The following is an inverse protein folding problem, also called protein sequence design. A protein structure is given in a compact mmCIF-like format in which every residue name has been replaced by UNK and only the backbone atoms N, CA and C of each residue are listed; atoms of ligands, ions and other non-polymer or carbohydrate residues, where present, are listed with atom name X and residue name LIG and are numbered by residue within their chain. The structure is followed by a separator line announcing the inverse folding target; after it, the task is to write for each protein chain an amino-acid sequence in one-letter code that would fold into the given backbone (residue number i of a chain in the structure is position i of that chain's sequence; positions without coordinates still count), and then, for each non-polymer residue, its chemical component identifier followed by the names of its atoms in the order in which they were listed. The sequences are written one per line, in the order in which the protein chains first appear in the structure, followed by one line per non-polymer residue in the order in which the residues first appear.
data_IF_122076301206
#
_entry.id   IF_122076301206
#
_cell.length_a   1.000
_cell.length_b   1.000
_cell.length_c   1.000
_cell.angle_alpha   90.00
_cell.angle_beta   90.00
_cell.angle_gamma   90.00
#
_symmetry.space_group_name_H-M   'P 1'
#
loop_
_entity.id
_entity.type
_entity.pdbx_description
1 polymer ?
#
# COMPACT_ATOMS: atom_id res chain seq x y z
N UNK A 1 -17.45 2.27 28.27
CA UNK A 1 -16.15 2.36 28.40
C UNK A 1 -15.51 2.23 26.72
N UNK A 2 -14.75 3.02 26.57
CA UNK A 2 -13.58 2.82 25.22
C UNK A 2 -12.59 1.68 25.14
N UNK A 3 -12.16 1.06 24.45
CA UNK A 3 -11.67 -0.37 24.61
C UNK A 3 -10.43 -0.50 22.98
N UNK A 4 -9.57 -0.54 23.08
CA UNK A 4 -8.38 -0.53 21.96
C UNK A 4 -8.14 -1.76 21.79
N UNK A 5 -8.40 -2.58 20.64
CA UNK A 5 -7.47 -4.07 20.34
C UNK A 5 -6.80 -3.24 18.95
N UNK A 6 -5.61 -4.77 19.31
CA UNK A 6 -4.37 -4.54 18.20
C UNK A 6 -4.63 -6.16 17.62
N UNK A 7 -4.39 -5.92 16.22
CA UNK A 7 -3.99 -7.04 15.47
C UNK A 7 -2.90 -6.61 15.03
N UNK A 8 -2.05 -7.84 14.70
CA UNK A 8 -0.82 -8.22 14.41
C UNK A 8 -0.66 -8.85 13.07
N UNK A 9 -0.35 -9.31 12.33
CA UNK A 9 0.42 -10.49 11.20
C UNK A 9 1.45 -10.13 10.76
N UNK A 10 2.95 -10.69 10.95
CA UNK A 10 4.33 -10.24 10.39
C UNK A 10 4.68 -9.76 11.23
N UNK A 11 6.44 -8.70 10.77
CA UNK A 11 6.93 -8.02 11.79
C UNK A 11 6.77 -6.74 11.18
N UNK A 12 6.88 -5.35 12.33
CA UNK A 12 6.22 -4.22 11.50
C UNK A 12 7.66 -3.41 12.27
N UNK A 13 8.59 -2.75 11.64
CA UNK A 13 9.46 -1.94 11.93
C UNK A 13 9.32 -0.37 12.38
N UNK A 14 8.50 0.16 12.91
CA UNK A 14 8.30 1.88 13.16
C UNK A 14 9.51 2.19 13.23
N UNK A 15 10.53 2.08 14.51
CA UNK A 15 11.87 2.36 14.78
C UNK A 15 12.95 3.02 13.33
N UNK A 16 12.64 2.31 11.95
CA UNK A 16 13.34 2.66 11.31
C UNK A 16 12.70 3.12 9.95
N UNK A 17 13.21 4.57 10.22
CA UNK A 17 12.45 5.89 8.85
C UNK A 17 12.46 5.39 7.46
N UNK A 18 13.52 4.75 7.60
CA UNK A 18 13.62 4.18 5.86
C UNK A 18 13.02 2.52 5.65
N UNK A 19 12.01 2.61 6.36
CA UNK A 19 11.21 1.04 5.64
C UNK A 19 10.20 1.77 5.46
N UNK A 20 9.69 0.90 4.19
CA UNK A 20 8.47 0.68 3.25
C UNK A 20 7.29 0.98 4.09
N UNK A 21 6.54 1.73 5.11
CA UNK A 21 5.51 1.90 5.39
C UNK A 21 4.41 2.69 5.04
N UNK A 22 3.24 1.68 4.94
CA UNK A 22 2.16 2.61 4.16
C UNK A 22 1.30 2.97 5.50
N UNK A 23 0.52 4.16 6.19
CA UNK A 23 -0.64 4.48 7.24
C UNK A 23 -1.49 5.15 6.29
N UNK A 24 -2.64 4.08 6.94
CA UNK A 24 -3.70 4.81 6.79
C UNK A 24 -4.91 4.91 8.02
N UNK A 25 -5.26 5.74 8.08
CA UNK A 25 -6.39 5.76 8.97
C UNK A 25 -7.87 6.02 8.74
N UNK A 26 -8.89 5.56 9.60
CA UNK A 26 -10.24 5.85 8.77
C UNK A 26 -10.96 5.95 10.48
N UNK A 27 -12.11 6.40 10.20
CA UNK A 27 -13.38 6.14 11.47
C UNK A 27 -14.17 5.68 11.10
N UNK A 28 -15.25 4.59 11.70
CA UNK A 28 -16.50 4.20 11.37
C UNK A 28 -17.48 4.66 11.78
N UNK A 29 -18.64 5.62 11.79
CA UNK A 29 -19.44 5.48 12.41
C UNK A 29 -20.92 4.10 12.53
N UNK A 30 -20.83 3.97 13.59
CA UNK A 30 -22.00 3.10 14.08
C UNK A 30 -23.08 3.73 14.79
N UNK A 31 -24.23 2.91 14.98
CA UNK A 31 -24.97 3.09 15.98
C UNK A 31 -24.75 2.88 17.51
N UNK A 32 -23.76 2.66 18.28
CA UNK A 32 -23.42 2.90 19.27
C UNK A 32 -22.03 3.57 19.14
N UNK A 33 -21.87 4.44 18.35
CA UNK A 33 -21.00 5.68 18.46
C UNK A 33 -19.72 5.58 17.59
N UNK A 34 -18.90 5.73 17.26
CA UNK A 34 -18.10 6.08 16.55
C UNK A 34 -16.53 4.82 16.92
N UNK A 35 -15.95 4.47 15.62
CA UNK A 35 -14.85 3.48 16.07
C UNK A 35 -13.73 3.62 14.65
N UNK A 36 -12.44 4.41 15.61
CA UNK A 36 -11.37 4.55 14.96
C UNK A 36 -10.50 3.12 14.39
N UNK A 37 -10.22 2.99 13.35
CA UNK A 37 -9.06 1.99 13.07
C UNK A 37 -7.99 2.97 12.47
N UNK A 38 -6.78 2.15 12.56
CA UNK A 38 -5.26 2.71 12.58
C UNK A 38 -5.22 1.37 11.83
N UNK A 39 -4.26 1.80 10.58
CA UNK A 39 -3.62 0.22 9.36
C UNK A 39 -1.95 0.95 9.39
N UNK A 40 -1.04 -0.60 9.72
CA UNK A 40 0.34 -0.17 9.12
C UNK A 40 0.28 -1.47 8.06
N UNK A 41 1.19 -1.12 6.63
CA UNK A 41 1.15 -2.24 5.74
C UNK A 41 2.39 -1.69 5.59
N UNK A 42 3.94 -2.82 5.89
CA UNK A 42 5.22 -3.05 5.72
C UNK A 42 4.93 -3.49 4.24
N UNK A 43 5.53 -2.80 3.52
CA UNK A 43 5.68 -4.18 1.97
C UNK A 43 7.13 -4.48 2.04
N UNK A 44 7.22 -5.79 1.51
CA UNK A 44 8.52 -5.94 1.22
C UNK A 44 9.50 -5.49 0.38
N UNK A 45 10.61 -4.60 0.65
CA UNK A 45 11.80 -4.03 -0.35
C UNK A 45 11.79 -4.34 -1.50
N UNK A 46 11.40 -5.71 -2.14
CA UNK A 46 11.24 -5.94 -3.62
C UNK A 46 10.21 -5.54 -4.15
N UNK A 47 8.77 -5.64 -3.15
CA UNK A 47 7.73 -5.04 -3.90
C UNK A 47 7.70 -3.48 -3.71
N UNK A 48 8.28 -3.16 -2.81
CA UNK A 48 8.61 -1.42 -2.78
C UNK A 48 9.16 -1.06 -3.48
N UNK A 49 10.57 -1.49 -4.01
CA UNK A 49 10.96 -1.37 -5.00
C UNK A 49 10.60 -1.30 -6.60
N UNK A 50 9.51 -2.41 -6.86
CA UNK A 50 8.39 -2.52 -8.18
C UNK A 50 7.70 -1.06 -8.18
N UNK A 51 6.97 -1.11 -6.82
CA UNK A 51 6.35 0.35 -7.51
C UNK A 51 6.76 1.48 -7.66
N UNK A 52 8.19 1.88 -7.24
CA UNK A 52 8.88 3.16 -7.30
C UNK A 52 9.59 2.97 -8.55
N UNK A 53 9.84 2.02 -9.35
CA UNK A 53 10.19 1.55 -10.59
C UNK A 53 8.99 2.39 -11.53
N UNK A 54 7.90 1.33 -11.70
CA UNK A 54 6.58 1.97 -11.89
C UNK A 54 6.41 3.49 -12.25
N UNK A 55 6.59 4.02 -11.05
CA UNK A 55 6.23 5.24 -11.11
C UNK A 55 6.91 6.61 -11.82
N UNK A 56 8.29 5.95 -11.80
CA UNK A 56 9.68 6.80 -12.10
C UNK A 56 9.06 6.18 -13.97
N UNK A 57 8.85 5.00 -14.82
CA UNK A 57 8.28 4.87 -15.79
C UNK A 57 7.02 6.18 -16.46
N UNK A 58 6.04 5.86 -15.52
CA UNK A 58 5.09 6.63 -15.79
C UNK A 58 5.51 8.09 -15.80
N UNK A 59 6.27 8.60 -15.55
CA UNK A 59 6.91 10.07 -14.96
C UNK A 59 7.32 10.64 -16.28
N UNK A 60 8.30 9.51 -17.03
CA UNK A 60 9.22 9.96 -18.08
C UNK A 60 9.35 9.21 -19.07
N UNK A 61 8.21 8.36 -19.31
CA UNK A 61 8.03 7.86 -20.62
C UNK A 61 7.68 8.68 -21.40
N UNK A 62 7.56 8.71 -22.66
CA UNK A 62 6.44 8.58 -23.83
C UNK A 62 5.47 8.23 -23.83
N UNK A 63 4.28 8.94 -23.75
CA UNK A 63 2.92 7.83 -24.11
C UNK A 63 2.63 6.93 -24.57
N UNK A 64 3.33 6.55 -26.01
CA UNK A 64 3.89 5.02 -26.84
C UNK A 64 4.24 3.83 -25.80
N UNK A 65 5.43 4.46 -25.05
CA UNK A 65 5.83 3.31 -24.47
C UNK A 65 5.17 3.21 -23.24
N UNK A 66 4.37 4.08 -22.28
CA UNK A 66 3.60 3.40 -21.39
C UNK A 66 2.18 2.50 -21.91
N UNK A 67 1.74 3.28 -22.85
CA UNK A 67 0.69 2.25 -24.02
C UNK A 67 0.62 0.66 -24.15
N UNK A 68 2.76 0.57 -24.61
CA UNK A 68 3.07 -0.57 -25.02
C UNK A 68 3.21 -1.33 -23.50
N UNK A 69 3.83 -1.07 -22.45
CA UNK A 69 3.75 -1.39 -21.24
C UNK A 69 2.46 -2.17 -20.61
N UNK A 70 1.43 -1.47 -21.34
CA UNK A 70 -0.05 -2.29 -21.09
C UNK A 70 -0.75 -3.16 -21.96
N UNK A 71 -0.06 -3.55 -22.58
CA UNK A 71 -0.34 -5.03 -23.44
C UNK A 71 0.74 -6.32 -22.96
N UNK A 72 0.17 -6.49 -21.65
CA UNK A 72 0.05 -8.10 -21.58
C UNK A 72 -0.81 -8.71 -22.61
N UNK A 73 -0.25 -9.80 -23.11
CA UNK A 73 -0.79 -10.53 -23.57
C UNK A 73 -1.85 -11.71 -22.68
N UNK A 74 -3.08 -11.50 -23.27
CA UNK A 74 -4.24 -11.93 -22.36
C UNK A 74 -3.41 -13.69 -22.40
N UNK A 75 -3.77 -14.06 -21.16
CA UNK A 75 -3.37 -15.87 -21.06
C UNK A 75 -4.07 -16.24 -22.24
N UNK A 76 -3.62 -17.13 -23.34
CA UNK A 76 -4.05 -18.36 -24.22
C UNK A 76 -4.85 -19.26 -23.16
N UNK A 77 -6.39 -19.48 -23.39
CA UNK A 77 -7.24 -20.64 -22.64
C UNK A 77 -6.06 -21.66 -22.82
#
# INVERSE_FOLDING_TARGET
MASTKIWEQGELRLQDISEPIDYGAAVALTRLGTTGVKVWIRYHREAAAAVQSSKELRLNAPLSQVLMAQRLPLPAS
#
